data_IF_385870251449
#
_entry.id   IF_385870251449
#
_cell.length_a   1.000
_cell.length_b   1.000
_cell.length_c   1.000
_cell.angle_alpha   90.00
_cell.angle_beta   90.00
_cell.angle_gamma   90.00
#
_symmetry.space_group_name_H-M   'P 1'
#
loop_
_entity.id
_entity.type
_entity.pdbx_description
1 polymer ?
#
# COMPACT_ATOMS: atom_id res chain seq x y z
N UNK A 1 -33.47 -54.57 -5.61
CA UNK A 1 -33.11 -53.22 -6.64
C UNK A 1 -33.69 -52.18 -6.19
N UNK A 2 -34.69 -51.77 -5.22
CA UNK A 2 -35.19 -50.33 -4.67
C UNK A 2 -34.27 -49.75 -3.64
N UNK A 3 -33.53 -50.96 -2.98
CA UNK A 3 -32.27 -50.62 -1.92
C UNK A 3 -31.24 -50.15 -2.47
N UNK A 4 -30.96 -50.37 -3.68
CA UNK A 4 -29.21 -50.07 -4.35
C UNK A 4 -29.73 -48.64 -4.69
N UNK A 5 -30.81 -48.48 -5.49
CA UNK A 5 -31.12 -46.59 -6.04
C UNK A 5 -31.31 -45.62 -4.83
N UNK A 6 -31.77 -46.60 -3.67
CA UNK A 6 -31.30 -45.69 -2.31
C UNK A 6 -29.90 -44.99 -1.82
N UNK A 7 -29.16 -45.93 -2.03
CA UNK A 7 -27.96 -45.96 -1.88
C UNK A 7 -26.80 -45.25 -2.75
N UNK A 8 -27.59 -44.93 -3.73
CA UNK A 8 -26.59 -44.92 -5.06
C UNK A 8 -26.83 -43.33 -4.66
N UNK A 9 -28.33 -42.51 -4.43
CA UNK A 9 -28.61 -41.42 -4.11
C UNK A 9 -28.05 -40.87 -2.93
N UNK A 10 -27.79 -41.57 -1.99
CA UNK A 10 -27.02 -41.10 -0.64
C UNK A 10 -25.75 -40.85 -0.85
N UNK A 11 -25.12 -41.79 -1.80
CA UNK A 11 -23.06 -41.36 -2.43
C UNK A 11 -23.26 -40.23 -2.75
N UNK A 12 -24.45 -40.13 -3.62
CA UNK A 12 -24.38 -38.47 -4.82
C UNK A 12 -24.58 -37.47 -4.01
N UNK A 13 -25.56 -37.11 -3.20
CA UNK A 13 -26.06 -36.35 -1.81
C UNK A 13 -24.81 -35.65 -1.39
N UNK A 14 -24.19 -36.96 -0.79
CA UNK A 14 -22.36 -36.67 -0.10
C UNK A 14 -21.78 -36.11 -0.85
N UNK A 15 -21.94 -36.17 -2.07
CA UNK A 15 -20.21 -35.95 -2.70
C UNK A 15 -20.80 -34.81 -3.44
N UNK A 16 -21.79 -33.96 -3.52
CA UNK A 16 -22.70 -32.81 -3.84
C UNK A 16 -22.33 -31.88 -2.77
N UNK A 17 -22.85 -32.09 -1.43
CA UNK A 17 -21.85 -31.56 -0.09
C UNK A 17 -20.80 -31.09 -0.08
N UNK A 18 -19.94 -32.12 -0.33
CA UNK A 18 -18.31 -32.27 -0.41
C UNK A 18 -17.73 -31.28 -1.60
N UNK A 19 -18.47 -31.09 -2.58
CA UNK A 19 -18.15 -30.29 -3.84
C UNK A 19 -18.20 -28.98 -2.93
N UNK A 20 -19.90 -28.91 -2.67
CA UNK A 20 -20.20 -27.45 -2.55
C UNK A 20 -19.36 -26.42 -1.03
N UNK A 21 -19.00 -27.99 -0.67
CA UNK A 21 -18.00 -27.24 0.73
C UNK A 21 -16.58 -26.73 0.22
N UNK A 22 -16.43 -27.41 -0.61
CA UNK A 22 -14.72 -27.19 -1.12
C UNK A 22 -14.69 -25.62 -1.65
N UNK A 23 -16.14 -25.85 -3.11
CA UNK A 23 -16.33 -24.52 -3.22
C UNK A 23 -16.63 -23.39 -2.13
N UNK A 24 -17.54 -23.28 -1.37
CA UNK A 24 -17.89 -22.09 -0.30
C UNK A 24 -16.37 -22.11 0.52
N UNK A 25 -15.40 -23.28 0.85
CA UNK A 25 -14.10 -22.82 1.82
C UNK A 25 -13.16 -21.68 0.73
N UNK A 26 -13.57 -22.26 -1.04
CA UNK A 26 -12.61 -21.45 -1.51
C UNK A 26 -13.37 -20.26 -2.01
N UNK A 27 -14.29 -20.00 -2.40
CA UNK A 27 -15.20 -18.75 -2.40
C UNK A 27 -15.03 -17.53 -0.83
N UNK A 28 -15.11 -18.15 0.38
CA UNK A 28 -15.45 -17.46 1.70
C UNK A 28 -14.06 -17.04 1.88
N UNK A 29 -13.25 -17.92 2.07
CA UNK A 29 -11.34 -17.84 2.54
C UNK A 29 -11.23 -16.92 1.97
N UNK A 30 -11.18 -16.86 0.75
CA UNK A 30 -10.23 -15.47 -0.24
C UNK A 30 -10.73 -14.35 -0.04
N UNK A 31 -12.06 -14.39 0.22
CA UNK A 31 -12.89 -12.80 0.52
C UNK A 31 -12.21 -12.33 2.00
N UNK A 32 -11.76 -13.19 3.21
CA UNK A 32 -11.37 -12.55 4.30
C UNK A 32 -10.13 -11.93 4.32
N UNK A 33 -9.43 -12.34 3.39
CA UNK A 33 -7.75 -11.66 3.56
C UNK A 33 -7.71 -10.43 2.86
N UNK A 34 -8.39 -10.22 1.86
CA UNK A 34 -8.32 -9.07 1.29
C UNK A 34 -9.60 -7.38 2.17
N UNK A 35 -10.42 -8.24 3.07
CA UNK A 35 -10.86 -7.80 3.62
C UNK A 35 -9.95 -6.95 4.80
N UNK A 36 -9.33 -8.26 5.56
CA UNK A 36 -7.96 -7.72 6.36
C UNK A 36 -6.78 -6.45 5.80
N UNK A 37 -7.05 -6.93 4.87
CA UNK A 37 -5.69 -5.96 3.82
C UNK A 37 -6.39 -4.84 3.81
N UNK A 38 -7.45 -4.70 3.65
CA UNK A 38 -8.53 -3.55 3.16
C UNK A 38 -8.83 -2.49 4.29
N UNK A 39 -9.00 -3.11 5.57
CA UNK A 39 -8.86 -2.55 7.14
C UNK A 39 -7.54 -2.00 7.19
N UNK A 40 -6.95 -2.58 7.20
CA UNK A 40 -5.11 -2.04 7.53
C UNK A 40 -4.76 -0.95 6.43
N UNK A 41 -5.04 -1.11 5.47
CA UNK A 41 -4.67 0.11 4.70
C UNK A 41 -5.45 1.29 4.84
N UNK A 42 -7.10 1.53 5.36
CA UNK A 42 -7.66 2.13 5.65
C UNK A 42 -7.09 2.37 7.10
N UNK A 43 -7.10 1.90 7.48
CA UNK A 43 -6.34 2.22 9.20
C UNK A 43 -5.41 3.07 9.15
N UNK A 44 -4.34 2.60 8.17
CA UNK A 44 -2.70 3.39 8.13
C UNK A 44 -3.21 4.90 7.55
N UNK A 45 -3.92 4.45 6.22
CA UNK A 45 -4.61 6.33 5.53
C UNK A 45 -4.93 7.27 6.87
N UNK A 46 -5.96 6.60 7.74
CA UNK A 46 -6.73 7.56 8.91
C UNK A 46 -5.04 8.15 10.06
N UNK A 47 -4.21 7.16 9.72
CA UNK A 47 -3.09 7.39 11.11
C UNK A 47 -2.26 8.43 10.27
N UNK A 48 -1.89 8.15 8.86
CA UNK A 48 -1.43 9.40 7.49
C UNK A 48 -1.59 10.99 8.14
N UNK A 49 -3.58 10.34 7.87
CA UNK A 49 -3.79 11.61 7.95
C UNK A 49 -3.93 12.03 8.85
N UNK A 50 -4.08 11.79 10.18
CA UNK A 50 -3.89 12.41 11.40
C UNK A 50 -2.59 13.20 11.73
N UNK A 51 -1.50 12.54 11.20
CA UNK A 51 -0.25 12.86 11.27
C UNK A 51 0.02 14.27 10.36
N UNK A 52 -0.74 14.20 9.18
CA UNK A 52 -0.62 15.45 8.40
C UNK A 52 -1.21 16.48 9.10
N UNK A 53 -2.31 16.44 9.67
CA UNK A 53 -3.14 16.88 10.29
C UNK A 53 -2.75 18.18 11.68
N UNK A 54 -1.74 16.82 12.39
CA UNK A 54 -0.94 17.64 13.52
C UNK A 54 0.61 18.57 13.05
N UNK A 55 0.67 18.00 12.00
CA UNK A 55 2.61 19.10 11.76
C UNK A 55 1.27 20.24 11.38
N UNK A 56 0.61 20.13 10.18
CA UNK A 56 -0.25 21.36 9.74
C UNK A 56 -0.39 22.38 10.94
N UNK A 57 -1.32 21.93 12.18
CA UNK A 57 -1.75 22.75 13.40
C UNK A 57 -0.22 23.29 14.21
N UNK A 58 0.46 22.42 14.28
CA UNK A 58 1.89 22.77 15.42
C UNK A 58 2.38 23.82 14.94
N UNK A 59 2.68 24.00 13.35
CA UNK A 59 3.04 25.08 12.80
C UNK A 59 2.32 26.33 12.66
N UNK A 60 1.22 26.38 12.51
CA UNK A 60 0.44 27.47 12.47
C UNK A 60 0.68 28.41 13.77
N UNK A 61 1.42 28.24 14.66
CA UNK A 61 2.15 28.80 15.72
C UNK A 61 3.13 30.18 15.69
N UNK A 62 3.38 29.85 14.14
CA UNK A 62 4.71 31.06 13.54
C UNK A 62 4.07 32.44 12.81
N UNK A 63 2.94 32.66 12.94
CA UNK A 63 2.80 33.92 12.56
C UNK A 63 1.98 34.66 12.91
N UNK A 64 3.27 35.13 13.58
CA UNK A 64 3.18 36.74 14.43
C UNK A 64 4.84 37.06 14.95
N UNK A 65 5.67 37.17 13.85
CA UNK A 65 7.33 38.14 14.25
C UNK A 65 7.40 38.54 13.15
N UNK A 66 7.47 40.31 12.83
CA UNK A 66 8.09 40.92 11.82
C UNK A 66 9.29 41.15 12.59
N UNK A 67 10.58 41.60 11.90
CA UNK A 67 11.78 42.25 12.10
C UNK A 67 13.24 41.28 12.64
N UNK A 68 14.00 40.91 11.26
CA UNK A 68 15.47 41.19 11.63
C UNK A 68 16.49 40.40 12.88
N UNK A 69 18.04 40.27 11.73
CA UNK A 69 19.00 40.21 12.80
C UNK A 69 19.11 38.85 12.64
N UNK A 70 20.16 38.06 12.43
CA UNK A 70 21.41 37.61 12.38
C UNK A 70 21.38 36.29 13.18
N UNK A 71 22.15 35.07 12.12
CA UNK A 71 23.02 34.25 12.28
C UNK A 71 23.41 33.71 13.95
N UNK A 72 22.56 32.99 14.08
CA UNK A 72 23.25 31.64 15.68
C UNK A 72 22.49 30.45 15.23
N UNK A 73 23.71 29.90 14.68
CA UNK A 73 23.72 28.21 14.91
C UNK A 73 22.85 27.46 15.99
N UNK A 74 21.81 26.70 15.51
CA UNK A 74 21.07 25.76 16.71
C UNK A 74 21.49 24.38 15.85
N UNK A 75 22.30 23.59 17.07
CA UNK A 75 22.19 22.74 17.25
C UNK A 75 21.10 21.85 17.52
N UNK A 76 20.60 21.11 16.62
CA UNK A 76 19.39 20.47 16.74
C UNK A 76 19.86 18.63 16.83
N UNK A 77 19.54 17.93 18.10
CA UNK A 77 19.73 16.81 18.29
C UNK A 77 19.14 15.73 17.61
N UNK A 78 19.90 14.75 16.52
CA UNK A 78 19.58 13.10 16.74
C UNK A 78 18.26 13.12 16.31
N UNK A 79 17.99 13.07 15.29
CA UNK A 79 17.64 11.59 14.51
C UNK A 79 18.32 11.11 13.33
N UNK A 80 19.61 10.46 13.94
CA UNK A 80 20.29 9.33 13.08
C UNK A 80 19.33 8.66 11.91
N UNK A 81 19.47 8.77 10.68
CA UNK A 81 18.67 7.54 9.67
C UNK A 81 19.89 7.79 9.12
N UNK A 82 21.08 6.83 9.06
CA UNK A 82 21.96 6.63 8.15
C UNK A 82 21.58 5.19 7.33
N UNK A 83 21.58 5.02 6.21
CA UNK A 83 22.11 5.58 4.71
C UNK A 83 21.75 5.48 3.38
N UNK A 84 21.80 6.24 2.74
CA UNK A 84 21.43 6.13 1.25
C UNK A 84 20.42 5.24 0.53
N UNK A 85 19.53 6.01 0.23
CA UNK A 85 19.37 6.22 -1.27
C UNK A 85 18.70 7.34 -1.53
N UNK A 86 18.83 7.89 -2.62
CA UNK A 86 18.79 8.82 -3.72
C UNK A 86 17.52 9.47 -4.08
N UNK A 87 16.66 9.38 -2.82
CA UNK A 87 14.93 9.84 -2.07
C UNK A 87 14.67 11.33 -2.22
N UNK A 88 15.58 11.97 -3.50
CA UNK A 88 14.98 13.60 -3.38
C UNK A 88 13.38 13.36 -3.14
N UNK A 89 12.59 13.77 -2.37
CA UNK A 89 10.96 13.90 -2.15
C UNK A 89 10.75 15.18 -3.10
N UNK A 90 9.81 14.81 -3.63
CA UNK A 90 8.81 16.12 -4.69
C UNK A 90 8.95 17.64 -4.16
N UNK A 91 9.36 17.96 -2.88
CA UNK A 91 9.84 19.17 -1.63
C UNK A 91 11.51 19.37 -2.67
N UNK A 92 12.03 18.47 -2.57
CA UNK A 92 13.81 18.91 -3.31
C UNK A 92 13.85 18.82 -4.56
N UNK A 93 12.90 17.94 -5.41
CA UNK A 93 13.38 17.87 -6.60
C UNK A 93 12.21 19.35 -7.77
N UNK A 94 12.21 20.67 -6.81
CA UNK A 94 10.83 21.55 -7.18
C UNK A 94 12.11 22.62 -7.22
N UNK A 95 13.56 22.67 -7.40
CA UNK A 95 14.53 23.83 -7.23
C UNK A 95 13.85 24.75 -6.28
N UNK A 96 14.79 26.13 -6.99
CA UNK A 96 15.03 27.07 -6.10
C UNK A 96 13.65 28.45 -5.61
N UNK A 97 12.50 27.71 -6.55
CA UNK A 97 11.45 28.55 -7.39
C UNK A 97 10.24 28.43 -6.61
N UNK A 98 10.59 27.42 -5.49
CA UNK A 98 9.04 27.62 -4.00
C UNK A 98 9.22 27.96 -3.00
N UNK A 99 8.09 28.21 -2.40
CA UNK A 99 7.98 29.65 -1.06
C UNK A 99 8.16 28.68 -0.17
N UNK A 100 8.58 29.40 0.88
CA UNK A 100 8.98 28.29 2.60
C UNK A 100 7.89 27.91 2.68
N UNK A 101 6.32 28.10 2.70
CA UNK A 101 5.16 27.65 2.94
C UNK A 101 4.90 26.57 1.41
N UNK A 102 4.97 26.64 0.48
CA UNK A 102 5.21 25.28 -0.62
C UNK A 102 5.89 24.32 -0.10
N UNK A 103 7.06 24.16 0.20
CA UNK A 103 8.43 23.47 0.49
C UNK A 103 8.14 22.88 2.01
N UNK A 104 7.46 23.50 2.63
CA UNK A 104 6.85 23.12 4.58
C UNK A 104 5.54 21.83 3.69
N UNK A 105 4.33 22.44 3.32
CA UNK A 105 3.28 21.43 2.88
C UNK A 105 3.84 20.52 2.16
N UNK A 106 5.16 20.47 0.91
CA UNK A 106 5.49 19.26 0.63
C UNK A 106 6.33 18.67 1.41
N UNK A 107 7.11 18.86 2.09
CA UNK A 107 7.43 17.82 3.01
C UNK A 107 7.23 17.23 4.09
N UNK A 108 5.68 17.54 4.32
CA UNK A 108 4.90 17.07 5.45
C UNK A 108 4.04 15.94 4.14
N UNK A 109 3.75 16.13 3.16
CA UNK A 109 2.86 15.27 2.06
C UNK A 109 4.29 14.41 1.87
N UNK A 110 5.56 14.35 1.03
CA UNK A 110 7.13 13.56 1.11
C UNK A 110 6.41 12.54 2.13
N UNK A 111 6.35 12.66 3.48
CA UNK A 111 6.66 11.91 4.55
C UNK A 111 5.70 11.36 4.74
N UNK A 112 4.18 11.70 4.04
CA UNK A 112 3.42 10.97 4.38
C UNK A 112 3.16 9.70 3.28
N UNK A 113 3.81 9.90 2.13
CA UNK A 113 3.93 9.06 0.74
C UNK A 113 5.13 7.85 0.96
N UNK A 114 5.96 8.77 1.83
CA UNK A 114 7.36 7.57 2.44
C UNK A 114 6.81 6.47 3.31
N UNK A 115 5.53 7.04 3.95
CA UNK A 115 5.14 5.88 5.04
C UNK A 115 3.98 5.27 4.41
N UNK A 116 3.02 5.48 3.91
CA UNK A 116 2.38 4.67 3.26
C UNK A 116 3.08 3.89 1.66
N UNK A 117 4.20 4.11 1.09
CA UNK A 117 5.25 3.18 0.31
C UNK A 117 5.75 2.36 1.61
N UNK A 118 6.55 2.12 2.92
CA UNK A 118 6.96 1.83 3.35
C UNK A 118 6.29 0.86 3.77
N UNK A 119 4.61 1.16 4.01
CA UNK A 119 3.09 0.28 4.57
C UNK A 119 3.05 -0.45 3.64
N UNK A 120 3.16 -0.05 2.39
CA UNK A 120 2.70 -1.12 1.29
C UNK A 120 3.99 -2.13 1.19
N UNK A 121 4.80 -1.79 0.95
CA UNK A 121 5.93 -2.92 0.58
C UNK A 121 6.33 -3.65 1.40
N UNK A 122 5.85 -3.36 3.25
CA UNK A 122 5.73 -4.36 4.34
C UNK A 122 4.58 -5.43 4.16
N UNK A 123 3.59 -4.99 3.79
CA UNK A 123 2.14 -6.00 3.16
C UNK A 123 2.77 -6.98 2.12
N UNK A 124 3.59 -6.33 0.36
CA UNK A 124 4.34 -7.09 -0.62
C UNK A 124 5.36 -8.49 0.37
N UNK A 125 6.20 -7.71 1.29
CA UNK A 125 7.18 -8.52 1.77
C UNK A 125 6.55 -9.91 2.25
N UNK A 126 5.57 -9.64 3.44
CA UNK A 126 4.48 -11.01 4.09
C UNK A 126 4.07 -11.31 2.53
N UNK A 127 3.39 -10.73 1.75
CA UNK A 127 2.66 -12.18 0.34
C UNK A 127 3.71 -12.69 0.04
N UNK A 128 5.09 -12.27 -0.42
CA UNK A 128 6.29 -12.90 -0.39
C UNK A 128 6.21 -14.13 0.20
N UNK A 129 6.70 -13.65 1.23
CA UNK A 129 7.00 -14.77 2.38
C UNK A 129 5.71 -15.74 2.48
N UNK A 130 4.75 -16.06 2.50
CA UNK A 130 3.95 -16.43 2.21
C UNK A 130 3.32 -17.18 1.17
N UNK A 131 3.56 -16.69 -0.14
CA UNK A 131 3.96 -17.61 -1.07
C UNK A 131 4.83 -18.92 -1.29
N UNK A 132 6.21 -18.57 -0.54
CA UNK A 132 7.39 -18.99 -0.47
C UNK A 132 6.88 -20.40 0.54
N UNK A 133 6.48 -19.93 1.82
CA UNK A 133 6.15 -20.99 2.79
C UNK A 133 4.83 -21.91 2.41
N UNK A 134 4.01 -21.27 1.41
CA UNK A 134 3.13 -22.32 1.38
C UNK A 134 2.86 -23.66 0.32
N UNK A 135 4.66 -22.82 -0.97
CA UNK A 135 5.02 -23.29 -1.84
C UNK A 135 5.87 -24.99 -0.93
N UNK A 136 6.63 -24.37 -0.02
CA UNK A 136 7.17 -25.44 0.73
C UNK A 136 6.62 -26.35 0.96
N UNK A 137 5.20 -25.98 1.85
CA UNK A 137 4.49 -27.37 2.30
C UNK A 137 3.78 -28.25 1.27
N UNK A 138 3.48 -27.82 0.22
CA UNK A 138 2.77 -28.20 -0.95
C UNK A 138 4.21 -29.27 -1.70
N UNK A 139 5.70 -29.04 -1.67
CA UNK A 139 6.62 -29.60 -2.30
C UNK A 139 6.70 -31.03 -0.80
N UNK A 140 6.65 -30.43 0.19
CA UNK A 140 6.95 -31.66 1.11
C UNK A 140 6.22 -32.34 1.39
N UNK A 141 4.71 -32.09 1.13
CA UNK A 141 3.55 -32.80 1.52
C UNK A 141 3.76 -33.60 -0.23
N UNK A 142 4.84 -33.82 -1.26
CA UNK A 142 4.62 -34.36 -2.81
C UNK A 142 3.15 -34.06 -3.01
N UNK A 143 2.59 -32.42 -2.95
CA UNK A 143 1.47 -31.83 -3.67
C UNK A 143 2.22 -31.27 -4.18
N UNK A 144 3.24 -30.20 -4.55
CA UNK A 144 3.45 -29.24 -5.91
C UNK A 144 2.91 -29.41 -7.43
N UNK A 145 1.64 -30.42 -7.77
CA UNK A 145 1.49 -30.22 -9.23
C UNK A 145 1.33 -28.69 -9.47
N UNK A 146 1.66 -28.96 -11.48
CA UNK A 146 1.13 -27.68 -11.91
C UNK A 146 0.46 -26.95 -11.48
N UNK A 147 -1.01 -27.52 -11.34
CA UNK A 147 -2.03 -26.70 -11.39
C UNK A 147 -2.37 -26.19 -9.84
N UNK A 148 -1.70 -26.81 -8.62
CA UNK A 148 -1.50 -26.14 -7.52
C UNK A 148 -0.49 -25.11 -7.11
N UNK A 149 0.66 -25.11 -8.07
CA UNK A 149 1.35 -24.17 -7.63
C UNK A 149 0.46 -23.17 -8.56
N UNK A 150 0.44 -23.61 -9.56
CA UNK A 150 -0.65 -22.50 -10.58
C UNK A 150 -1.46 -21.32 -9.68
N UNK A 151 -2.12 -22.16 -9.22
CA UNK A 151 -3.22 -22.01 -7.80
C UNK A 151 -3.19 -21.34 -6.83
N UNK A 152 -1.51 -21.31 -6.58
CA UNK A 152 -1.17 -20.44 -5.80
C UNK A 152 -0.45 -19.41 -6.05
N UNK A 153 0.26 -19.35 -7.31
CA UNK A 153 0.39 -18.04 -7.71
C UNK A 153 -0.74 -16.88 -8.10
N UNK A 154 -1.88 -17.40 -8.71
CA UNK A 154 -3.14 -16.93 -8.88
C UNK A 154 -3.30 -15.89 -7.83
N UNK A 155 -3.54 -16.67 -6.13
CA UNK A 155 -4.10 -16.67 -5.40
C UNK A 155 -3.15 -15.16 -5.02
N UNK A 156 -2.04 -15.28 -4.45
CA UNK A 156 -1.30 -14.23 -4.46
C UNK A 156 -1.17 -12.90 -5.08
N UNK A 157 -1.10 -13.04 -6.65
CA UNK A 157 -1.76 -12.41 -7.80
C UNK A 157 -2.34 -10.98 -7.39
N UNK A 158 -3.43 -12.32 -6.67
CA UNK A 158 -5.23 -11.56 -6.62
C UNK A 158 -5.24 -10.91 -5.11
N UNK A 159 -4.38 -11.15 -4.27
CA UNK A 159 -4.11 -10.41 -3.01
C UNK A 159 -3.21 -9.03 -3.32
N UNK A 160 -2.33 -9.59 -4.25
CA UNK A 160 -1.21 -7.70 -4.50
C UNK A 160 -2.12 -7.24 -5.07
N UNK A 161 -2.84 -7.22 -6.18
CA UNK A 161 -4.13 -6.28 -7.03
C UNK A 161 -5.09 -6.22 -6.08
N UNK A 162 -5.35 -6.81 -5.44
CA UNK A 162 -6.37 -6.11 -3.81
C UNK A 162 -5.37 -5.13 -2.83
N UNK A 163 -4.72 -4.79 -2.96
CA UNK A 163 -4.16 -4.35 -1.71
C UNK A 163 -3.12 -3.41 -3.23
N UNK A 164 -3.19 -2.90 -4.05
CA UNK A 164 -2.77 -1.93 -4.56
C UNK A 164 -4.40 -0.94 -5.05
N UNK A 165 -4.75 -1.96 -5.20
CA UNK A 165 -6.33 -0.92 -5.11
C UNK A 165 -6.44 -0.38 -4.11
N UNK A 166 -6.49 -0.87 -2.76
CA UNK A 166 -6.49 -0.28 -2.16
C UNK A 166 -5.19 0.99 -1.52
N UNK A 167 -3.96 0.81 -1.83
CA UNK A 167 -3.55 2.05 -1.86
C UNK A 167 -3.37 2.77 -2.67
N UNK A 168 -4.00 2.38 -4.10
CA UNK A 168 -4.41 3.71 -5.16
C UNK A 168 -5.96 4.83 -4.65
N UNK A 169 -6.63 4.01 -3.19
CA UNK A 169 -7.56 4.82 -2.51
C UNK A 169 -6.80 5.41 -2.00
N UNK A 170 -5.98 5.23 -1.22
CA UNK A 170 -5.25 6.13 -0.20
C UNK A 170 -4.33 7.51 -0.70
N UNK A 171 -3.71 7.11 -2.04
CA UNK A 171 -3.01 7.60 -2.63
C UNK A 171 -3.98 8.76 -3.13
N UNK A 172 -5.32 8.45 -3.63
CA UNK A 172 -5.72 9.50 -3.88
C UNK A 172 -6.44 10.52 -2.86
N UNK A 173 -6.89 9.44 -1.84
CA UNK A 173 -7.28 10.54 -0.54
C UNK A 173 -5.99 11.60 0.05
N UNK A 174 -4.91 10.98 -0.03
CA UNK A 174 -3.56 12.31 0.80
C UNK A 174 -3.60 13.29 -0.39
N UNK A 175 -3.71 13.08 -1.88
CA UNK A 175 -3.49 14.05 -2.68
C UNK A 175 -4.71 14.83 -3.08
N UNK A 176 -5.79 14.37 -2.75
CA UNK A 176 -6.91 15.05 -2.52
C UNK A 176 -6.72 16.05 -0.63
N UNK A 177 -6.20 15.83 -0.18
CA UNK A 177 -6.31 16.57 1.16
C UNK A 177 -4.86 17.65 1.05
N UNK A 178 -4.02 16.76 0.07
CA UNK A 178 -2.99 18.09 -0.10
C UNK A 178 -3.33 19.22 -0.91
N UNK A 179 -4.23 18.73 -2.36
CA UNK A 179 -5.02 19.79 -2.70
C UNK A 179 -5.58 20.85 -1.85
N UNK A 180 -6.33 20.87 -0.87
CA UNK A 180 -6.79 21.32 -0.25
C UNK A 180 -6.27 22.14 0.60
N UNK A 181 -5.14 21.46 1.10
CA UNK A 181 -4.16 22.51 2.09
C UNK A 181 -3.39 23.33 1.41
N UNK A 182 -3.24 23.00 0.49
CA UNK A 182 -2.13 24.03 -0.55
C UNK A 182 -3.01 25.29 -0.52
N UNK A 183 -4.40 24.80 -1.42
CA UNK A 183 -5.49 25.89 -1.58
C UNK A 183 -5.93 26.90 -0.74
N UNK A 184 -5.72 26.04 0.17
CA UNK A 184 -6.19 27.17 1.48
C UNK A 184 -5.10 27.63 2.26
N UNK A 185 -3.85 27.46 1.42
CA UNK A 185 -2.74 28.20 1.52
C UNK A 185 -2.26 30.00 0.51
N UNK A 186 -3.58 29.77 -0.37
CA UNK A 186 -3.19 30.23 -1.72
C UNK A 186 -1.90 30.18 -2.77
N UNK A 187 -1.75 29.06 -2.77
CA UNK A 187 -0.93 27.97 -3.97
C UNK A 187 -2.01 27.99 -5.12
N UNK A 188 -1.28 28.46 -6.30
CA UNK A 188 -2.23 28.36 -7.70
C UNK A 188 -2.00 26.98 -8.11
N UNK A 189 -3.92 26.97 -8.44
CA UNK A 189 -4.06 25.29 -8.81
C UNK A 189 -2.63 24.87 -10.02
N UNK A 190 -2.45 25.64 -10.94
CA UNK A 190 -1.47 24.97 -11.87
C UNK A 190 -0.19 24.33 -10.94
N UNK A 191 0.25 24.94 -9.92
CA UNK A 191 1.50 24.46 -8.89
C UNK A 191 0.95 22.96 -8.29
N UNK A 192 -0.41 23.03 -7.73
CA UNK A 192 -0.88 22.45 -7.16
C UNK A 192 -1.26 20.81 -8.39
N UNK A 193 -1.42 21.18 -9.27
CA UNK A 193 -1.72 20.29 -10.33
C UNK A 193 -0.35 19.81 -10.21
N UNK A 194 0.64 20.00 -11.25
CA UNK A 194 2.19 19.97 -11.29
C UNK A 194 2.73 18.90 -10.12
N UNK A 195 2.21 19.49 -9.01
CA UNK A 195 3.08 18.70 -7.40
C UNK A 195 2.28 17.61 -7.65
N UNK A 196 0.64 17.22 -7.75
CA UNK A 196 -0.13 15.95 -7.73
C UNK A 196 0.62 15.02 -9.13
N UNK A 197 0.71 15.35 -10.33
CA UNK A 197 1.22 14.73 -11.37
C UNK A 197 3.11 14.17 -10.86
N UNK A 198 3.23 14.93 -10.40
CA UNK A 198 5.00 14.67 -9.62
C UNK A 198 4.89 12.98 -8.94
N UNK A 199 3.62 13.12 -7.53
CA UNK A 199 3.57 12.30 -6.67
C UNK A 199 3.00 11.14 -7.68
N UNK A 200 1.84 11.33 -8.77
CA UNK A 200 1.24 10.08 -9.37
C UNK A 200 2.52 9.82 -10.21
N UNK A 201 3.05 10.35 -10.77
CA UNK A 201 4.13 9.54 -11.65
C UNK A 201 5.01 8.20 -10.49
N UNK A 202 5.52 9.51 -9.24
CA UNK A 202 6.29 8.31 -8.10
C UNK A 202 5.73 7.49 -7.76
N UNK A 203 4.36 7.27 -7.55
CA UNK A 203 3.34 6.45 -7.30
C UNK A 203 3.66 5.16 -7.64
N UNK A 204 3.22 5.43 -9.82
CA UNK A 204 3.13 4.45 -10.30
C UNK A 204 4.71 3.80 -10.60
N UNK A 205 5.50 4.51 -10.69
CA UNK A 205 7.13 3.73 -10.54
C UNK A 205 6.94 2.60 -9.62
N UNK A 206 6.71 2.80 -8.19
CA UNK A 206 7.02 1.95 -6.78
C UNK A 206 5.34 0.77 -7.28
N UNK A 207 4.23 1.24 -7.52
CA UNK A 207 3.57 -0.15 -7.76
C UNK A 207 3.94 -1.31 -8.34
N UNK A 208 4.14 -0.16 -9.60
CA UNK A 208 5.01 -1.59 -10.78
C UNK A 208 6.16 -2.28 -10.19
N UNK A 209 6.46 -1.73 -9.93
CA UNK A 209 7.87 -2.60 -8.99
C UNK A 209 7.10 -3.47 -7.80
N UNK A 210 6.23 -3.58 -7.40
CA UNK A 210 5.87 -4.11 -6.04
C UNK A 210 4.59 -4.99 -7.09
N UNK A 211 3.84 -4.51 -7.79
CA UNK A 211 3.43 -5.86 -8.60
C UNK A 211 4.66 -7.15 -9.33
N UNK A 212 5.51 -6.26 -9.76
CA UNK A 212 6.55 -7.28 -10.27
C UNK A 212 7.35 -8.41 -9.47
N UNK A 213 7.42 -7.60 -8.27
CA UNK A 213 7.50 -8.24 -7.28
C UNK A 213 7.16 -9.61 -7.00
N UNK A 214 5.83 -9.71 -6.62
CA UNK A 214 4.51 -10.87 -6.61
C UNK A 214 5.09 -11.75 -7.72
N UNK A 215 4.32 -10.80 -8.95
CA UNK A 215 4.73 -12.31 -10.20
C UNK A 215 5.89 -12.78 -10.35
N UNK A 216 6.84 -12.01 -10.46
CA UNK A 216 7.91 -12.35 -10.60
C UNK A 216 8.28 -13.74 -9.49
N UNK A 217 8.10 -14.05 -8.26
CA UNK A 217 8.00 -14.73 -7.49
C UNK A 217 6.89 -15.79 -7.57
N UNK A 218 5.79 -15.93 -7.69
CA UNK A 218 4.96 -16.51 -8.36
C UNK A 218 5.53 -17.37 -10.00
N UNK A 219 6.14 -16.69 -10.51
CA UNK A 219 6.47 -17.56 -11.51
C UNK A 219 8.06 -18.58 -11.35
N UNK A 220 8.59 -18.14 -10.30
CA UNK A 220 9.72 -18.82 -9.84
C UNK A 220 9.78 -20.18 -9.62
N UNK A 221 8.11 -20.53 -9.24
CA UNK A 221 7.45 -21.39 -8.12
C UNK A 221 6.74 -22.38 -9.57
N UNK A 222 7.02 -22.37 -10.48
CA UNK A 222 6.28 -22.86 -11.97
C UNK A 222 7.31 -23.60 -12.41
#
# INVERSE_FOLDING_TARGET
MKKVKWAILIIISILIIFVLGVLFYIFVGENADTKATKKEVEGMTNAILQEIASKLDDDNLMADSNENSTDKDITSQGIEMSEKDDKGGIAQKQGPNITAKEKQILSIYDAAFYELQASANGIVDGLLTGIKSDYTVLKDNNEASLDKVMMLGASYSKRANALESQVDSSVNTILSKMETDMTSQGISSDKIKAYKQAYEAEYEIQKETRRNAVTNKAQEFM
#
